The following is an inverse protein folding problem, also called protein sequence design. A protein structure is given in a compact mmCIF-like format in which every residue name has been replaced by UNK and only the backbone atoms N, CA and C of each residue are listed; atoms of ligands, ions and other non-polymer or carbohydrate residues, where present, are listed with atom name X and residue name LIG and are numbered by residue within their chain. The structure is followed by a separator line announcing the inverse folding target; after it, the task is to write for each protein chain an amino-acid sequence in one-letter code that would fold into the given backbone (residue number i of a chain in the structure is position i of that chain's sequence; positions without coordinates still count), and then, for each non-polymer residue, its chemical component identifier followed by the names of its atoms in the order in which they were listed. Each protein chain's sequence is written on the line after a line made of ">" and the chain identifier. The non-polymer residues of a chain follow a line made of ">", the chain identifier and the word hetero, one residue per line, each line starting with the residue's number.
data_IF_352818379326
#
_entry.id   IF_352818379326
#
_cell.length_a   1.000
_cell.length_b   1.000
_cell.length_c   1.000
_cell.angle_alpha   90.00
_cell.angle_beta   90.00
_cell.angle_gamma   90.00
#
_symmetry.space_group_name_H-M   'P 1'
#
loop_
_entity.id
_entity.type
_entity.pdbx_description
1 polymer ?
#
# COMPACT_ATOMS: atom_id res chain seq x y z
N UNK A 1 -10.20 -23.58 10.96
CA UNK A 1 -10.72 -22.39 12.06
C UNK A 1 -9.73 -21.89 13.38
N UNK A 2 -9.90 -20.76 13.17
CA UNK A 2 -8.62 -20.57 14.11
C UNK A 2 -9.20 -20.60 16.02
N UNK A 3 -8.05 -20.95 16.21
CA UNK A 3 -8.31 -20.98 18.16
C UNK A 3 -8.69 -19.60 18.28
N UNK A 4 -8.20 -18.24 18.17
CA UNK A 4 -8.71 -16.74 18.23
C UNK A 4 -10.27 -17.29 18.31
N UNK A 5 -11.10 -17.43 17.50
CA UNK A 5 -12.95 -17.49 16.94
C UNK A 5 -13.45 -18.25 18.51
N UNK A 6 -12.86 -19.53 18.62
CA UNK A 6 -13.15 -20.67 19.50
C UNK A 6 -13.35 -19.28 20.80
N UNK A 7 -12.18 -19.22 20.85
CA UNK A 7 -12.56 -17.90 22.66
C UNK A 7 -13.15 -16.56 22.51
N UNK A 8 -13.05 -16.31 21.54
CA UNK A 8 -14.23 -15.30 21.38
C UNK A 8 -15.39 -15.61 21.27
N UNK A 9 -16.05 -16.92 20.76
CA UNK A 9 -17.67 -17.07 20.90
C UNK A 9 -17.81 -17.53 22.55
N UNK A 10 -16.66 -18.00 23.14
CA UNK A 10 -16.73 -18.60 24.68
C UNK A 10 -16.95 -17.79 25.40
N UNK A 11 -16.29 -16.47 25.20
CA UNK A 11 -16.29 -15.18 25.85
C UNK A 11 -17.13 -14.72 25.75
N UNK A 12 -17.58 -14.55 25.05
CA UNK A 12 -19.03 -13.45 24.23
C UNK A 12 -20.04 -14.40 24.16
N UNK A 13 -20.10 -15.51 24.55
CA UNK A 13 -21.34 -16.58 25.13
C UNK A 13 -21.99 -16.30 23.35
N UNK A 14 -21.61 -16.17 22.03
CA UNK A 14 -22.55 -15.49 21.16
C UNK A 14 -22.68 -16.92 19.84
N UNK A 15 -23.47 -17.06 19.26
CA UNK A 15 -24.04 -17.96 17.83
C UNK A 15 -22.97 -17.72 17.09
N UNK A 16 -22.64 -18.80 16.48
CA UNK A 16 -21.65 -18.57 15.32
C UNK A 16 -21.98 -19.13 14.30
N UNK A 17 -22.11 -18.61 12.77
CA UNK A 17 -22.05 -18.63 11.87
C UNK A 17 -20.69 -19.60 10.92
N UNK A 18 -21.18 -20.20 9.59
CA UNK A 18 -20.17 -20.54 8.73
C UNK A 18 -20.66 -19.81 7.26
N UNK A 19 -18.77 -19.41 7.09
CA UNK A 19 -19.10 -18.78 5.37
C UNK A 19 -20.10 -19.27 4.71
N UNK A 20 -20.22 -20.45 4.30
CA UNK A 20 -20.73 -21.11 3.23
C UNK A 20 -21.91 -20.74 3.14
N UNK A 21 -23.27 -20.60 4.77
CA UNK A 21 -24.48 -20.37 4.78
C UNK A 21 -24.66 -18.73 4.60
N UNK A 22 -23.73 -17.94 4.85
CA UNK A 22 -24.23 -16.58 4.40
C UNK A 22 -23.68 -16.45 3.18
N UNK A 23 -23.15 -17.11 2.54
CA UNK A 23 -22.94 -17.18 1.25
C UNK A 23 -24.20 -17.40 0.31
N UNK A 24 -24.71 -18.61 0.36
CA UNK A 24 -25.92 -19.04 0.11
C UNK A 24 -27.08 -17.73 0.35
N UNK A 25 -27.21 -17.13 1.55
CA UNK A 25 -28.21 -16.46 1.65
C UNK A 25 -28.15 -15.19 0.95
N UNK A 26 -26.76 -14.92 0.64
CA UNK A 26 -26.52 -13.31 -0.04
C UNK A 26 -26.57 -13.61 -1.42
N UNK A 27 -26.51 -15.04 -1.72
CA UNK A 27 -26.90 -15.30 -3.31
C UNK A 27 -28.31 -15.02 -3.32
N UNK A 28 -28.79 -15.49 -2.63
CA UNK A 28 -30.40 -15.69 -2.41
C UNK A 28 -31.15 -14.53 -2.60
N UNK A 29 -30.54 -13.39 -1.72
CA UNK A 29 -30.86 -11.99 -2.18
C UNK A 29 -30.01 -11.23 -2.56
N UNK A 30 -29.76 -11.69 -3.95
CA UNK A 30 -28.84 -11.31 -5.09
C UNK A 30 -27.74 -9.97 -4.88
N UNK A 31 -27.25 -10.05 -3.42
CA UNK A 31 -26.30 -9.19 -2.88
C UNK A 31 -24.96 -9.65 -3.40
N UNK A 32 -24.31 -8.07 -3.25
CA UNK A 32 -22.91 -8.24 -3.57
C UNK A 32 -21.73 -9.03 -2.40
N UNK A 33 -20.39 -9.41 -2.73
CA UNK A 33 -19.70 -9.77 -1.41
C UNK A 33 -19.22 -8.23 -0.67
N UNK A 34 -20.02 -7.95 0.57
CA UNK A 34 -19.46 -7.02 1.28
C UNK A 34 -19.46 -6.93 2.89
N UNK A 35 -18.51 -6.97 3.32
CA UNK A 35 -18.25 -7.52 5.43
C UNK A 35 -19.85 -6.61 5.92
N UNK A 36 -20.39 -5.60 5.49
CA UNK A 36 -21.91 -5.33 6.05
C UNK A 36 -23.32 -5.92 5.38
N UNK A 37 -22.95 -6.72 4.17
CA UNK A 37 -23.77 -7.78 3.52
C UNK A 37 -23.84 -8.92 3.55
N UNK A 38 -22.61 -9.44 4.38
CA UNK A 38 -22.59 -10.38 5.41
C UNK A 38 -23.18 -10.60 6.61
N UNK A 39 -22.73 -9.45 6.92
CA UNK A 39 -23.08 -8.94 8.80
C UNK A 39 -25.08 -9.08 8.45
N UNK A 40 -25.57 -8.72 7.39
CA UNK A 40 -26.79 -8.23 7.52
C UNK A 40 -27.69 -9.89 7.28
N UNK A 41 -27.15 -10.69 6.23
CA UNK A 41 -27.24 -11.60 6.13
C UNK A 41 -27.06 -12.66 7.71
N UNK A 42 -26.38 -12.50 8.24
CA UNK A 42 -25.83 -13.25 9.44
C UNK A 42 -27.23 -12.90 10.80
N UNK A 43 -27.44 -11.65 10.49
CA UNK A 43 -28.87 -11.32 10.98
C UNK A 43 -29.92 -11.64 10.82
N UNK A 44 -29.86 -12.61 9.44
CA UNK A 44 -31.63 -12.98 9.42
C UNK A 44 -31.82 -12.08 8.42
N UNK A 45 -31.21 -10.75 7.75
CA UNK A 45 -31.89 -9.81 7.32
C UNK A 45 -32.26 -10.15 5.64
N UNK A 46 -33.44 -10.06 5.33
CA UNK A 46 -34.40 -10.34 4.32
C UNK A 46 -34.53 -8.63 3.34
N UNK A 47 -36.00 -8.66 3.39
CA UNK A 47 -36.48 -7.15 2.16
C UNK A 47 -36.05 -5.14 2.91
N UNK A 48 -35.22 -5.70 4.41
CA UNK A 48 -35.47 -4.66 4.98
C UNK A 48 -34.61 -3.64 4.69
N UNK A 49 -34.85 -1.88 4.36
CA UNK A 49 -34.09 -1.02 3.90
C UNK A 49 -32.71 -0.94 4.49
N UNK A 50 -31.48 -0.97 3.98
CA UNK A 50 -30.21 -0.68 4.45
C UNK A 50 -29.62 0.24 4.36
N UNK A 51 -29.15 0.90 5.43
CA UNK A 51 -28.62 2.39 5.70
C UNK A 51 -27.26 2.15 4.74
N UNK A 52 -26.74 3.20 4.09
CA UNK A 52 -25.74 3.52 3.77
C UNK A 52 -24.42 3.21 4.91
N UNK A 53 -23.41 2.65 4.13
CA UNK A 53 -22.43 1.69 4.91
C UNK A 53 -20.97 3.05 4.65
N UNK A 54 -20.63 3.30 6.02
CA UNK A 54 -19.50 3.95 6.14
C UNK A 54 -18.27 3.18 5.69
N UNK A 55 -17.34 3.67 5.21
CA UNK A 55 -16.19 3.04 4.93
C UNK A 55 -14.92 4.03 5.52
N UNK A 56 -14.01 2.76 6.62
CA UNK A 56 -12.99 3.32 7.02
C UNK A 56 -11.66 2.35 6.68
N UNK A 57 -11.04 3.48 6.14
CA UNK A 57 -9.37 2.98 5.41
C UNK A 57 -8.80 3.16 6.94
N UNK A 58 -7.99 2.27 7.60
CA UNK A 58 -6.76 1.95 8.12
C UNK A 58 -5.15 2.50 7.85
N UNK A 59 -5.11 3.40 8.30
CA UNK A 59 -3.89 4.30 7.45
C UNK A 59 -3.04 3.85 8.18
N UNK A 60 -1.45 2.99 7.69
CA UNK A 60 -0.31 3.00 8.55
C UNK A 60 0.52 3.88 9.18
N UNK A 61 0.55 3.86 10.09
CA UNK A 61 1.39 5.05 11.04
C UNK A 61 2.95 5.22 10.83
N UNK A 62 3.48 3.94 10.70
CA UNK A 62 4.71 4.25 10.07
C UNK A 62 5.33 3.03 8.95
N UNK A 63 6.12 3.20 7.76
CA UNK A 63 6.50 2.76 6.66
C UNK A 63 7.11 1.25 7.56
N UNK A 64 6.95 0.15 6.55
CA UNK A 64 7.35 -1.21 6.91
C UNK A 64 8.83 -1.06 6.82
N UNK A 65 9.29 -0.76 5.94
CA UNK A 65 10.65 -0.45 5.73
C UNK A 65 11.71 0.94 5.68
N UNK A 66 12.41 1.27 6.53
CA UNK A 66 13.22 2.51 6.72
C UNK A 66 14.45 2.60 5.72
N UNK A 67 14.89 1.66 4.80
CA UNK A 67 15.67 1.92 4.18
C UNK A 67 15.17 1.28 2.51
N UNK A 68 15.75 2.57 1.68
CA UNK A 68 15.97 2.18 0.63
C UNK A 68 17.16 1.49 -0.39
N UNK A 69 17.07 0.45 -0.83
CA UNK A 69 18.14 0.50 -1.74
C UNK A 69 18.10 0.06 -2.97
N UNK A 70 19.18 1.16 -3.52
CA UNK A 70 19.50 1.26 -4.96
C UNK A 70 20.41 0.38 -5.28
N UNK A 71 20.53 0.10 -6.79
CA UNK A 71 20.83 -0.86 -7.09
C UNK A 71 22.17 -0.71 -7.90
N UNK A 72 23.11 -0.89 -8.18
CA UNK A 72 23.98 -0.67 -9.21
C UNK A 72 23.99 -0.55 -10.65
N UNK A 73 24.49 0.68 -11.18
CA UNK A 73 24.52 0.51 -12.62
C UNK A 73 25.96 -0.33 -13.08
N UNK A 74 25.38 -0.77 -14.41
CA UNK A 74 26.42 -1.08 -15.19
C UNK A 74 25.99 -1.14 -16.84
N UNK A 75 27.41 -0.98 -17.59
CA UNK A 75 26.73 -0.79 -18.75
C UNK A 75 26.67 -2.33 -18.98
N UNK A 76 25.89 -2.65 -20.15
CA UNK A 76 25.35 -4.06 -20.97
C UNK A 76 26.54 -4.26 -22.10
N UNK A 77 27.57 -5.02 -22.22
CA UNK A 77 28.67 -5.61 -23.13
C UNK A 77 27.59 -5.66 -24.45
N UNK A 78 26.69 -6.23 -24.79
CA UNK A 78 25.68 -6.37 -25.67
C UNK A 78 25.34 -4.94 -26.28
N UNK A 79 24.70 -4.50 -25.70
CA UNK A 79 23.86 -3.14 -25.93
C UNK A 79 24.63 -1.90 -26.05
N UNK A 80 25.83 -1.97 -25.14
CA UNK A 80 26.32 -0.79 -24.78
C UNK A 80 25.25 0.29 -23.86
N UNK A 81 24.66 -0.29 -22.93
CA UNK A 81 23.27 0.51 -22.99
C UNK A 81 23.45 0.24 -20.91
N UNK A 82 22.98 1.57 -20.38
CA UNK A 82 22.98 1.43 -18.84
C UNK A 82 22.02 0.98 -18.28
N UNK A 83 22.07 -0.37 -17.32
CA UNK A 83 21.43 -1.45 -16.91
C UNK A 83 21.28 -1.17 -15.77
N UNK A 84 20.68 -1.76 -14.53
CA UNK A 84 20.71 -2.02 -13.40
C UNK A 84 21.00 -3.44 -12.85
N UNK A 85 21.90 -3.58 -12.09
CA UNK A 85 22.84 -4.66 -12.04
C UNK A 85 21.34 -5.51 -11.30
N UNK A 86 20.07 -5.55 -11.15
CA UNK A 86 19.03 -6.73 -10.71
C UNK A 86 18.73 -7.29 -12.47
N UNK A 87 18.98 -6.32 -13.24
CA UNK A 87 18.48 -7.06 -14.66
C UNK A 87 19.67 -8.33 -15.36
N UNK A 88 20.88 -7.86 -14.88
CA UNK A 88 22.19 -8.87 -15.37
C UNK A 88 22.17 -9.67 -14.14
N UNK A 89 21.11 -9.93 -13.41
CA UNK A 89 21.47 -11.02 -12.45
C UNK A 89 22.26 -12.44 -12.72
N UNK A 90 22.58 -13.16 -11.45
CA UNK A 90 23.08 -14.58 -11.63
C UNK A 90 21.99 -15.90 -11.95
N UNK A 91 20.88 -15.88 -12.47
CA UNK A 91 20.11 -16.49 -13.08
C UNK A 91 19.37 -17.54 -11.86
N UNK A 92 19.95 -17.25 -10.26
CA UNK A 92 19.45 -17.51 -8.66
C UNK A 92 18.23 -17.21 -8.15
N UNK A 93 17.12 -17.85 -8.37
CA UNK A 93 16.17 -17.83 -7.35
C UNK A 93 15.84 -18.40 -6.38
N UNK A 94 15.45 -19.72 -6.63
CA UNK A 94 15.40 -20.53 -5.58
C UNK A 94 16.82 -21.06 -5.01
N UNK A 95 16.84 -21.93 -3.83
CA UNK A 95 18.00 -22.52 -2.82
C UNK A 95 18.03 -23.68 -4.05
N UNK A 96 17.18 -24.66 -4.94
CA UNK A 96 17.60 -25.84 -6.01
C UNK A 96 18.44 -25.11 -6.91
N UNK A 97 19.68 -25.87 -7.31
CA UNK A 97 20.33 -24.81 -8.42
C UNK A 97 19.78 -25.90 -9.78
N UNK A 98 19.06 -26.68 -9.60
CA UNK A 98 18.00 -27.37 -11.08
C UNK A 98 17.00 -25.90 -11.79
N UNK A 99 16.84 -25.65 -11.08
CA UNK A 99 15.43 -24.68 -11.39
C UNK A 99 16.18 -23.15 -11.34
N UNK A 100 17.58 -23.10 -11.66
CA UNK A 100 18.49 -21.64 -11.84
C UNK A 100 18.66 -21.79 -13.64
N UNK A 101 17.83 -19.91 -13.69
CA UNK A 101 18.16 -19.24 -14.80
C UNK A 101 19.71 -18.95 -15.34
N UNK A 102 19.86 -18.44 -16.51
CA UNK A 102 21.08 -18.50 -17.19
C UNK A 102 21.88 -17.01 -16.32
N UNK A 103 23.18 -16.97 -15.98
CA UNK A 103 23.71 -16.22 -15.41
C UNK A 103 24.08 -15.35 -16.85
N UNK A 104 23.17 -14.09 -16.38
CA UNK A 104 23.36 -12.23 -17.22
C UNK A 104 24.88 -11.50 -16.53
N UNK A 105 25.32 -11.96 -15.35
CA UNK A 105 26.36 -11.24 -15.24
C UNK A 105 27.59 -11.00 -15.77
N UNK A 106 27.85 -12.18 -16.74
CA UNK A 106 28.90 -11.93 -17.83
C UNK A 106 28.95 -11.28 -18.55
N UNK A 107 27.38 -10.36 -18.97
CA UNK A 107 27.57 -9.31 -19.52
C UNK A 107 27.66 -7.99 -19.11
N UNK A 108 28.43 -7.85 -17.65
CA UNK A 108 28.25 -6.84 -16.96
C UNK A 108 29.37 -6.10 -17.34
N UNK A 109 29.69 -5.28 -17.92
CA UNK A 109 30.74 -4.43 -18.34
C UNK A 109 31.55 -3.50 -17.23
N UNK A 110 31.66 -2.03 -17.35
CA UNK A 110 32.34 -1.09 -16.77
C UNK A 110 30.80 -0.73 -15.77
N UNK A 111 31.51 -0.23 -14.88
CA UNK A 111 30.32 -0.14 -13.36
C UNK A 111 30.52 1.52 -13.98
N UNK A 112 28.95 2.02 -14.01
CA UNK A 112 29.03 3.47 -13.88
C UNK A 112 28.64 4.10 -12.57
N UNK A 113 27.65 3.61 -11.54
CA UNK A 113 27.39 4.01 -10.14
C UNK A 113 27.68 2.50 -9.10
N UNK A 114 27.86 2.70 -8.48
CA UNK A 114 27.69 1.84 -6.70
C UNK A 114 26.23 1.87 -6.65
N UNK A 115 25.92 0.44 -6.36
CA UNK A 115 24.79 0.28 -5.35
C UNK A 115 24.58 2.11 -4.04
N UNK A 116 23.46 1.96 -3.39
CA UNK A 116 23.46 2.64 -2.20
C UNK A 116 22.22 2.33 -1.73
N UNK A 117 22.57 2.53 -0.25
CA UNK A 117 21.42 2.40 0.71
C UNK A 117 21.17 3.60 1.51
N UNK A 118 19.81 3.82 1.65
CA UNK A 118 19.26 5.12 1.83
C UNK A 118 18.78 4.92 2.78
N UNK A 119 18.64 5.65 3.97
CA UNK A 119 17.96 5.24 5.60
C UNK A 119 17.09 6.42 5.06
N UNK A 120 16.12 6.52 5.85
CA UNK A 120 15.18 7.09 6.02
C UNK A 120 15.35 7.27 7.83
N UNK A 121 15.41 8.44 8.21
CA UNK A 121 15.75 9.18 9.88
C UNK A 121 14.80 10.08 9.97
N UNK A 122 13.98 10.87 9.07
CA UNK A 122 13.12 11.62 9.49
C UNK A 122 11.79 11.18 8.84
N UNK A 123 10.66 11.71 9.85
CA UNK A 123 9.27 11.63 8.66
C UNK A 123 8.87 13.18 8.93
N UNK A 124 8.16 13.83 7.89
CA UNK A 124 8.16 14.76 7.05
C UNK A 124 6.39 14.74 7.96
N UNK A 125 6.51 15.77 7.96
CA UNK A 125 5.11 16.28 9.00
C UNK A 125 3.56 16.54 7.77
N UNK A 126 4.03 16.61 6.47
CA UNK A 126 2.55 16.05 5.58
C UNK A 126 3.63 14.96 4.96
N UNK A 127 2.04 13.67 4.84
CA UNK A 127 2.27 13.08 4.18
C UNK A 127 1.54 12.55 2.96
N UNK A 128 1.99 11.53 2.40
CA UNK A 128 1.00 11.22 1.12
C UNK A 128 -0.13 10.75 1.57
N UNK A 129 -1.87 11.37 1.00
CA UNK A 129 -2.71 11.05 1.42
C UNK A 129 -3.41 12.40 2.24
N UNK A 130 -2.74 13.28 3.08
CA UNK A 130 -3.01 14.38 3.66
C UNK A 130 -3.54 15.29 3.12
N UNK A 131 -4.81 16.34 3.25
CA UNK A 131 -5.37 17.18 2.88
C UNK A 131 -4.79 18.73 3.25
N UNK A 132 -4.05 19.34 2.19
CA UNK A 132 -3.50 21.03 2.64
C UNK A 132 -4.57 22.28 1.62
N UNK A 133 -5.08 23.13 2.49
CA UNK A 133 -5.35 23.84 1.28
C UNK A 133 -4.43 24.71 0.77
N UNK A 134 -4.26 25.33 -0.63
CA UNK A 134 -3.70 25.80 -1.60
C UNK A 134 -4.38 26.78 -2.42
N UNK A 135 -4.16 28.44 -2.26
CA UNK A 135 -5.16 29.25 -3.46
C UNK A 135 -6.37 28.94 -2.85
N UNK A 136 -6.83 28.76 -1.67
CA UNK A 136 -8.10 28.65 -1.18
C UNK A 136 -9.39 27.29 -2.13
N UNK A 137 -8.24 26.54 -2.84
CA UNK A 137 -8.60 24.73 -2.92
C UNK A 137 -7.70 23.94 -2.05
N UNK A 138 -8.85 22.81 -1.31
CA UNK A 138 -7.94 21.73 -1.00
C UNK A 138 -7.70 20.51 -2.50
N UNK A 139 -6.06 20.65 -1.54
CA UNK A 139 -5.51 19.32 -2.69
C UNK A 139 -5.17 18.14 -1.73
N UNK A 140 -4.82 16.88 -2.08
CA UNK A 140 -4.43 15.94 -1.32
C UNK A 140 -2.80 15.63 -1.95
N UNK A 141 -2.34 15.64 -0.60
CA UNK A 141 -0.77 15.14 -0.79
C UNK A 141 -0.39 14.49 -1.52
N UNK A 142 0.26 14.56 -2.29
CA UNK A 142 1.21 13.55 -3.42
C UNK A 142 2.50 12.77 -2.99
N UNK A 143 3.26 13.85 -2.01
CA UNK A 143 4.26 13.57 -1.78
C UNK A 143 5.12 14.76 -1.17
N UNK A 144 6.43 14.98 -0.06
CA UNK A 144 7.79 15.65 -0.34
C UNK A 144 8.51 15.69 -1.07
N UNK A 145 9.32 16.73 -1.47
CA UNK A 145 10.16 17.02 -2.06
C UNK A 145 10.99 17.62 -1.86
N UNK A 146 12.95 17.89 -2.01
CA UNK A 146 13.62 18.47 -1.33
C UNK A 146 13.85 18.40 -0.02
N UNK A 147 13.93 17.51 0.79
CA UNK A 147 13.64 17.60 2.10
C UNK A 147 12.75 17.70 3.20
N UNK A 148 11.90 17.64 2.21
CA UNK A 148 10.41 18.60 2.97
C UNK A 148 10.05 19.96 2.85
N UNK A 149 11.35 20.61 2.02
CA UNK A 149 10.71 22.23 1.55
C UNK A 149 9.65 22.00 0.68
N UNK A 150 9.29 21.26 -0.61
CA UNK A 150 7.95 21.08 -1.01
C UNK A 150 7.38 19.92 -1.26
N UNK A 151 5.85 20.66 -1.56
CA UNK A 151 4.97 19.59 -1.74
C UNK A 151 4.34 19.39 -2.72
N UNK A 152 4.73 17.73 -3.12
CA UNK A 152 3.77 17.97 -4.62
C UNK A 152 2.03 17.28 -4.26
N UNK A 153 1.37 18.03 -4.96
CA UNK A 153 0.09 17.87 -4.61
C UNK A 153 -0.37 17.32 -6.08
N UNK A 154 -1.60 16.34 -5.64
CA UNK A 154 -2.08 15.81 -7.16
C UNK A 154 -3.41 16.51 -7.38
N UNK A 155 -3.37 16.01 -8.54
CA UNK A 155 -3.83 17.18 -9.71
C UNK A 155 -3.25 18.16 -10.34
N UNK A 156 -2.13 18.99 -9.69
CA UNK A 156 -0.79 19.88 -9.90
C UNK A 156 0.12 19.74 -10.41
N UNK A 157 0.76 20.56 -11.58
CA UNK A 157 1.72 20.36 -11.96
C UNK A 157 3.01 21.11 -11.01
N UNK A 158 2.44 21.81 -10.44
CA UNK A 158 3.40 22.94 -9.90
C UNK A 158 3.26 22.81 -8.16
N UNK A 159 4.76 22.16 -8.22
CA UNK A 159 4.94 21.84 -6.78
C UNK A 159 4.78 23.29 -5.45
N UNK A 160 4.46 23.62 -4.72
CA UNK A 160 3.91 24.65 -4.04
C UNK A 160 5.25 24.29 -2.38
N UNK A 161 5.78 25.54 -2.59
CA UNK A 161 6.53 25.80 -0.95
C UNK A 161 5.27 25.16 0.15
N UNK A 162 6.17 24.48 1.49
CA UNK A 162 5.23 24.14 2.53
C UNK A 162 5.04 25.52 3.21
N UNK A 163 5.44 26.54 3.50
CA UNK A 163 5.09 27.73 3.66
C UNK A 163 3.86 28.26 3.35
N UNK A 164 3.13 28.21 2.10
CA UNK A 164 2.46 28.44 1.40
C UNK A 164 1.18 27.70 1.66
N UNK A 165 1.13 26.33 2.24
CA UNK A 165 -0.01 25.25 2.34
C UNK A 165 -0.49 25.83 3.98
N UNK A 166 -1.68 25.68 3.63
CA UNK A 166 -2.46 25.21 5.24
C UNK A 166 -2.86 24.08 5.14
N UNK A 167 -2.35 23.71 6.64
CA UNK A 167 -3.03 21.99 6.84
C UNK A 167 -4.45 22.09 7.00
N UNK A 168 -5.14 20.91 6.38
CA UNK A 168 -7.29 21.14 6.32
C UNK A 168 -7.48 19.59 7.20
N UNK A 169 -6.72 18.40 6.95
CA UNK A 169 -7.22 17.52 7.63
C UNK A 169 -6.12 16.26 7.10
N UNK A 170 -5.15 15.59 8.30
CA UNK A 170 -4.72 14.31 8.45
C UNK A 170 -5.27 13.11 7.92
N UNK A 171 -4.66 12.56 7.58
CA UNK A 171 -5.29 11.11 7.04
C UNK A 171 -4.20 10.40 7.67
N UNK A 172 -4.32 9.93 8.93
CA UNK A 172 -4.01 8.80 9.90
C UNK A 172 -4.49 8.42 10.74
N UNK A 173 -4.43 6.87 10.88
CA UNK A 173 -4.66 5.93 12.31
C UNK A 173 -6.58 5.98 11.06
N UNK A 174 -7.69 5.55 11.57
CA UNK A 174 -8.52 5.35 11.33
C UNK A 174 -8.88 6.51 10.42
N UNK A 175 -9.56 6.39 9.21
CA UNK A 175 -9.93 7.57 8.41
C UNK A 175 -10.95 7.21 7.79
N UNK A 176 -12.27 7.82 8.11
CA UNK A 176 -13.61 8.01 7.51
C UNK A 176 -13.28 8.63 5.50
N UNK A 177 -13.88 7.60 4.87
CA UNK A 177 -13.48 7.74 3.21
C UNK A 177 -14.93 8.42 2.90
#
# INVERSE_FOLDING_TARGET
>A
MSMIRWRLVNTLGCKHTYGYITKHNRIALNLEKTHYNDAFCIAGGSNQNRVKPLIFEQIKRNSRSLEKFYDAKVIDIRTNTKVSGVELFNGRRTRNKSLNSENLRKYRGAKISKGQRRIRTKRYFYQPGDLVKYEDKVYIVKGTQNKGKYIALKELKKVPKVELLTPYKFRKGLVCV
#
